data_IF_497891153175
#
_entry.id   IF_497891153175
#
_cell.length_a   1.000
_cell.length_b   1.000
_cell.length_c   1.000
_cell.angle_alpha   90.00
_cell.angle_beta   90.00
_cell.angle_gamma   90.00
#
_symmetry.space_group_name_H-M   'P 1'
#
loop_
_entity.id
_entity.type
_entity.pdbx_description
1 polymer ?
#
# COMPACT_ATOMS: atom_id res chain seq x y z
N UNK A 1 -33.51 -18.22 -1.84
CA UNK A 1 -32.24 -17.27 -1.11
C UNK A 1 -30.85 -17.90 -1.83
N UNK A 2 -30.70 -16.28 -2.81
CA UNK A 2 -29.23 -16.40 -3.08
C UNK A 2 -28.19 -16.73 -2.48
N UNK A 3 -27.02 -16.92 -2.21
CA UNK A 3 -26.24 -17.34 -1.92
C UNK A 3 -25.47 -16.17 -1.69
N UNK A 4 -25.48 -15.28 -0.34
CA UNK A 4 -24.67 -13.57 -1.22
C UNK A 4 -23.03 -13.68 -0.53
N UNK A 5 -22.48 -13.86 -1.93
CA UNK A 5 -20.80 -14.02 -2.12
C UNK A 5 -20.21 -12.97 -0.79
N UNK A 6 -19.97 -13.14 0.18
CA UNK A 6 -18.99 -12.56 0.97
C UNK A 6 -17.98 -12.30 0.35
N UNK A 7 -17.27 -11.10 0.30
CA UNK A 7 -16.14 -10.63 -0.58
C UNK A 7 -14.90 -10.74 0.53
N UNK A 8 -13.86 -11.86 0.80
CA UNK A 8 -12.96 -12.39 1.64
C UNK A 8 -11.53 -11.12 1.59
N UNK A 9 -11.83 -10.39 2.65
CA UNK A 9 -10.96 -8.96 2.23
C UNK A 9 -9.36 -9.31 2.66
N UNK A 10 -9.27 -10.19 3.85
CA UNK A 10 -8.18 -11.19 4.09
C UNK A 10 -7.04 -11.87 3.17
N UNK A 11 -8.15 -12.22 1.69
CA UNK A 11 -7.56 -13.05 0.50
C UNK A 11 -6.41 -11.34 0.31
N UNK A 12 -6.95 -10.40 -0.32
CA UNK A 12 -6.26 -9.05 -0.80
C UNK A 12 -4.74 -8.70 0.15
N UNK A 13 -5.27 -9.04 1.52
CA UNK A 13 -3.93 -8.65 2.43
C UNK A 13 -3.01 -9.52 2.18
N UNK A 14 -3.17 -11.12 1.70
CA UNK A 14 -2.25 -12.00 1.58
C UNK A 14 -1.30 -11.81 0.28
N UNK A 15 -2.67 -11.46 -1.11
CA UNK A 15 -1.58 -11.00 -2.01
C UNK A 15 -1.23 -9.67 -1.85
N UNK A 16 -0.89 -8.90 -0.93
CA UNK A 16 -0.07 -7.81 -1.26
C UNK A 16 1.60 -8.32 -0.35
N UNK A 17 1.36 -9.23 0.87
CA UNK A 17 1.97 -9.48 1.09
C UNK A 17 3.01 -10.43 0.33
N UNK A 18 2.65 -11.22 -0.09
CA UNK A 18 2.80 -12.31 -1.15
C UNK A 18 3.55 -11.67 -2.53
N UNK A 19 2.92 -10.24 -2.80
CA UNK A 19 3.78 -9.51 -4.23
C UNK A 19 4.81 -8.37 -3.56
N UNK A 20 4.94 -8.21 -2.57
CA UNK A 20 5.72 -7.62 -1.60
C UNK A 20 7.09 -8.70 -1.77
N UNK A 21 6.62 -9.78 -1.12
CA UNK A 21 7.60 -10.97 -0.81
C UNK A 21 8.53 -11.28 -2.51
N UNK A 22 7.55 -11.42 -3.33
CA UNK A 22 7.81 -11.57 -4.99
C UNK A 22 8.65 -10.41 -5.39
N UNK A 23 8.44 -8.90 -5.18
CA UNK A 23 9.31 -8.03 -5.50
C UNK A 23 10.71 -7.95 -4.65
N UNK A 24 10.54 -8.26 -3.46
CA UNK A 24 11.86 -8.37 -2.50
C UNK A 24 12.78 -9.64 -2.85
N UNK A 25 11.87 -10.92 -3.34
CA UNK A 25 13.17 -11.52 -4.04
C UNK A 25 13.59 -11.52 -5.14
N UNK A 26 12.97 -10.77 -6.02
CA UNK A 26 13.59 -10.85 -7.62
C UNK A 26 14.64 -9.53 -7.38
N UNK A 27 14.69 -8.83 -6.05
CA UNK A 27 15.19 -7.96 -6.30
C UNK A 27 16.36 -7.79 -5.13
N UNK A 28 16.71 -8.82 -4.44
CA UNK A 28 17.69 -9.31 -3.52
C UNK A 28 18.46 -10.15 -3.82
N UNK A 29 17.88 -11.17 -4.10
CA UNK A 29 18.54 -12.50 -4.89
C UNK A 29 18.91 -12.91 -6.70
N UNK A 30 20.16 -12.56 -7.16
CA UNK A 30 20.54 -12.24 -8.15
C UNK A 30 20.39 -13.95 -9.14
N UNK A 31 20.27 -15.00 -8.50
CA UNK A 31 20.09 -16.30 -9.04
C UNK A 31 18.85 -16.75 -9.75
N UNK A 32 19.01 -17.63 -10.70
CA UNK A 32 17.96 -17.86 -11.40
C UNK A 32 16.59 -18.52 -10.49
N UNK A 33 17.07 -19.92 -10.10
CA UNK A 33 15.60 -19.99 -9.17
C UNK A 33 14.67 -19.02 -8.30
N UNK A 34 15.51 -17.93 -7.53
CA UNK A 34 14.77 -17.04 -7.11
C UNK A 34 14.05 -15.90 -8.15
N UNK A 35 14.51 -15.78 -8.92
CA UNK A 35 13.69 -14.92 -10.18
C UNK A 35 12.46 -15.98 -10.46
N UNK A 36 12.77 -17.62 -10.85
CA UNK A 36 11.66 -18.16 -11.12
C UNK A 36 10.73 -18.42 -10.23
N UNK A 37 11.02 -18.07 -8.78
CA UNK A 37 10.21 -18.04 -7.90
C UNK A 37 9.34 -17.19 -7.90
N UNK A 38 9.99 -15.74 -8.09
CA UNK A 38 9.27 -14.64 -8.01
C UNK A 38 8.34 -14.64 -9.05
N UNK A 39 8.45 -14.82 -10.33
CA UNK A 39 7.66 -15.02 -11.23
C UNK A 39 6.54 -15.88 -11.07
N UNK A 40 6.64 -17.31 -10.73
CA UNK A 40 5.43 -17.94 -10.03
C UNK A 40 4.55 -17.18 -9.20
N UNK A 41 5.24 -16.45 -8.12
CA UNK A 41 3.91 -15.85 -7.07
C UNK A 41 3.33 -15.05 -7.84
N UNK A 42 3.84 -14.18 -8.60
CA UNK A 42 3.68 -12.63 -9.54
C UNK A 42 2.54 -13.32 -10.47
N UNK A 43 2.39 -14.27 -11.30
CA UNK A 43 1.40 -14.82 -12.03
C UNK A 43 0.60 -15.28 -11.03
N UNK A 44 0.73 -15.98 -9.78
CA UNK A 44 -0.26 -16.31 -9.35
C UNK A 44 -1.08 -15.51 -8.60
N UNK A 45 -0.53 -14.43 -8.47
CA UNK A 45 -1.01 -13.11 -7.66
C UNK A 45 -2.13 -12.24 -9.04
N UNK A 46 -1.51 -12.23 -9.82
CA UNK A 46 -2.08 -11.63 -11.04
C UNK A 46 -3.68 -12.66 -11.50
N UNK A 47 -3.92 -13.88 -11.14
CA UNK A 47 -4.47 -14.71 -10.88
C UNK A 47 -5.46 -14.78 -10.47
N UNK A 48 -4.85 -14.86 -8.98
CA UNK A 48 -5.96 -14.59 -7.62
C UNK A 48 -6.18 -13.27 -7.60
N UNK A 49 -5.57 -12.14 -8.07
CA UNK A 49 -6.35 -10.55 -7.87
C UNK A 49 -7.26 -10.24 -8.98
N UNK A 50 -7.47 -10.89 -10.20
CA UNK A 50 -8.01 -10.89 -11.53
C UNK A 50 -9.25 -11.68 -10.90
N UNK A 51 -9.14 -12.99 -10.12
CA UNK A 51 -10.31 -13.13 -9.68
C UNK A 51 -11.50 -13.08 -8.67
N UNK A 52 -10.69 -11.98 -7.43
CA UNK A 52 -11.17 -11.74 -6.54
C UNK A 52 -11.60 -9.80 -6.94
N UNK A 53 -11.66 -9.38 -8.10
CA UNK A 53 -11.26 -8.26 -8.64
C UNK A 53 -13.16 -8.26 -9.12
N UNK A 54 -13.34 -9.36 -9.50
CA UNK A 54 -14.39 -9.17 -10.25
C UNK A 54 -15.16 -9.56 -9.19
N UNK A 55 -15.33 -10.66 -8.05
CA UNK A 55 -15.80 -10.68 -6.88
C UNK A 55 -15.80 -9.40 -6.34
N UNK A 56 -15.20 -8.36 -6.47
CA UNK A 56 -15.59 -7.16 -5.91
C UNK A 56 -16.22 -6.35 -6.79
N UNK A 57 -16.29 -6.28 -7.98
CA UNK A 57 -17.57 -5.64 -8.27
C UNK A 57 -18.41 -6.24 -8.37
N UNK A 58 -18.61 -7.18 -8.46
CA UNK A 58 -20.13 -7.64 -7.77
C UNK A 58 -20.86 -7.39 -6.90
N UNK A 59 -19.88 -7.40 -5.49
CA UNK A 59 -19.75 -6.86 -4.36
C UNK A 59 -20.24 -5.31 -4.27
N UNK A 60 -19.57 -4.93 -5.35
CA UNK A 60 -20.27 -3.12 -5.14
C UNK A 60 -21.76 -3.11 -5.81
N UNK A 61 -22.22 -4.20 -6.59
CA UNK A 61 -23.61 -4.16 -7.00
C UNK A 61 -24.22 -4.48 -6.03
N UNK A 62 -24.18 -5.10 -5.17
CA UNK A 62 -24.62 -5.60 -3.86
C UNK A 62 -24.93 -4.66 -2.65
N UNK A 63 -25.07 -3.71 -3.28
CA UNK A 63 -24.68 -2.07 -2.53
C UNK A 63 -25.17 -1.78 -1.47
N UNK A 64 -26.54 -2.45 -0.90
CA UNK A 64 -26.52 -2.56 0.62
C UNK A 64 -25.69 -2.88 1.61
N UNK A 65 -25.00 -4.39 1.03
CA UNK A 65 -24.17 -4.76 1.81
C UNK A 65 -22.91 -3.96 1.65
N UNK A 66 -21.95 -3.51 0.92
CA UNK A 66 -21.37 -2.68 0.48
C UNK A 66 -21.11 -1.52 1.50
N UNK A 67 -22.36 -0.80 1.05
CA UNK A 67 -22.51 0.53 1.94
C UNK A 67 -22.33 -0.02 3.63
N UNK A 68 -23.11 -0.88 4.23
CA UNK A 68 -22.79 -1.48 5.62
C UNK A 68 -21.64 -1.80 5.63
N UNK A 69 -20.61 -2.44 4.94
CA UNK A 69 -19.39 -2.92 5.13
C UNK A 69 -18.11 -1.77 5.25
N UNK A 70 -18.78 -0.70 4.54
CA UNK A 70 -18.42 0.56 4.49
C UNK A 70 -18.43 1.33 5.88
N UNK A 71 -19.63 1.30 6.60
CA UNK A 71 -20.26 2.14 7.35
C UNK A 71 -19.18 1.36 8.74
N UNK A 72 -18.55 0.29 9.02
CA UNK A 72 -17.67 -0.19 9.55
C UNK A 72 -16.88 0.31 9.56
N UNK A 73 -15.75 0.76 10.85
CA UNK A 73 -14.57 1.63 10.57
C UNK A 73 -13.33 0.53 10.49
N UNK A 74 -13.64 -0.73 10.83
CA UNK A 74 -12.50 -1.74 11.26
C UNK A 74 -12.68 -2.12 9.51
N UNK A 75 -13.84 -2.57 8.73
CA UNK A 75 -14.01 -3.42 7.76
C UNK A 75 -13.66 -2.37 6.42
N UNK A 76 -13.83 -0.96 7.01
CA UNK A 76 -13.87 0.17 5.56
C UNK A 76 -11.81 -0.01 5.23
N UNK A 77 -11.26 0.09 6.76
CA UNK A 77 -9.60 0.19 6.22
C UNK A 77 -9.55 -0.94 5.41
N UNK A 78 -9.73 -2.15 5.25
CA UNK A 78 -9.56 -3.36 4.86
C UNK A 78 -10.01 -3.64 3.22
N UNK A 79 -10.57 -2.77 3.05
CA UNK A 79 -10.87 -2.08 1.40
C UNK A 79 -9.31 -1.91 0.88
N UNK A 80 -8.73 -0.60 1.57
CA UNK A 80 -7.17 -0.11 1.09
C UNK A 80 -6.91 -1.27 0.49
N UNK A 81 -6.59 -2.59 1.20
CA UNK A 81 -5.76 -3.79 1.20
C UNK A 81 -5.60 -3.91 -1.21
N UNK A 82 -7.02 -3.52 -1.92
CA UNK A 82 -7.03 -4.11 -3.33
C UNK A 82 -6.29 -2.89 -3.83
N UNK A 83 -6.48 -1.62 -3.13
CA UNK A 83 -5.47 -0.71 -3.75
C UNK A 83 -3.87 -0.78 -3.87
N UNK A 84 -3.78 -1.22 -2.51
CA UNK A 84 -2.15 -1.94 -2.28
C UNK A 84 -1.72 -2.48 -3.23
N UNK A 85 -2.37 -3.98 -3.42
CA UNK A 85 -2.13 -5.23 -4.00
C UNK A 85 -2.33 -4.80 -5.70
N UNK A 86 -3.18 -3.60 -6.10
CA UNK A 86 -2.74 -3.64 -7.35
C UNK A 86 -1.98 -2.57 -7.84
N UNK A 87 -1.43 -1.79 -6.54
CA UNK A 87 -0.36 -1.11 -6.77
C UNK A 87 0.64 -2.01 -6.73
N UNK A 88 1.30 -2.65 -6.05
CA UNK A 88 2.43 -3.47 -6.03
C UNK A 88 2.56 -4.41 -7.85
N UNK A 89 0.96 -4.99 -8.09
CA UNK A 89 1.53 -5.54 -9.59
C UNK A 89 1.80 -4.50 -10.42
N UNK A 90 1.79 -3.05 -10.26
CA UNK A 90 2.03 -2.20 -11.29
C UNK A 90 3.60 -2.28 -11.45
N UNK A 91 3.79 -1.98 -9.53
CA UNK A 91 5.21 -2.06 -9.54
C UNK A 91 6.12 -3.40 -10.31
N UNK A 92 5.66 -4.38 -10.24
CA UNK A 92 6.28 -6.06 -11.01
C UNK A 92 6.28 -5.24 -12.40
N UNK A 93 5.04 -5.07 -13.10
CA UNK A 93 4.90 -5.35 -14.52
C UNK A 93 5.90 -3.55 -14.73
N UNK A 94 5.95 -2.79 -13.86
CA UNK A 94 7.09 -1.45 -13.85
C UNK A 94 8.33 -2.18 -14.43
N UNK A 95 9.25 -2.59 -13.26
CA UNK A 95 10.34 -2.73 -12.89
C UNK A 95 10.92 -4.01 -13.50
N UNK A 96 10.28 -5.64 -13.70
CA UNK A 96 10.62 -6.88 -14.10
C UNK A 96 9.68 -6.77 -15.16
N UNK A 97 8.14 -6.51 -15.71
CA UNK A 97 7.32 -6.50 -16.43
C UNK A 97 6.90 -8.43 -16.41
N UNK A 98 6.31 -8.94 -17.19
CA UNK A 98 5.84 -10.56 -17.31
C UNK A 98 6.48 -11.22 -18.82
N UNK A 99 7.19 -12.56 -18.36
CA UNK A 99 8.02 -12.94 -19.32
C UNK A 99 7.24 -14.08 -20.31
N UNK A 100 7.59 -13.20 -22.00
CA UNK A 100 6.98 -13.54 -22.60
C UNK A 100 5.70 -12.04 -23.21
N UNK A 101 5.47 -11.42 -22.44
CA UNK A 101 4.35 -10.53 -22.49
C UNK A 101 4.93 -8.85 -22.73
N UNK A 102 6.38 -8.78 -22.56
CA UNK A 102 6.82 -7.14 -22.34
C UNK A 102 5.94 -6.37 -22.88
N UNK A 103 5.37 -6.20 -24.04
CA UNK A 103 4.26 -5.57 -24.90
C UNK A 103 3.59 -5.12 -24.16
N UNK A 104 3.04 -5.43 -23.18
CA UNK A 104 1.59 -5.30 -22.38
C UNK A 104 1.79 -5.01 -20.77
N UNK A 105 3.40 -4.86 -20.98
CA UNK A 105 3.28 -4.52 -19.49
C UNK A 105 3.05 -3.10 -19.11
N UNK A 106 3.46 -1.89 -20.06
CA UNK A 106 3.42 -0.39 -19.93
C UNK A 106 1.45 -0.44 -19.57
N UNK A 107 0.60 -0.87 -20.68
CA UNK A 107 -0.56 -0.79 -20.72
C UNK A 107 -1.50 -1.48 -19.17
N UNK A 108 -1.23 -2.31 -19.43
CA UNK A 108 -1.26 -3.19 -18.17
C UNK A 108 -1.15 -2.50 -16.48
N UNK A 109 0.41 -3.01 -16.04
CA UNK A 109 0.66 -1.56 -15.41
C UNK A 109 0.03 -0.10 -15.51
N UNK A 110 -0.65 0.32 -16.18
CA UNK A 110 -1.76 1.52 -16.41
C UNK A 110 -2.69 1.42 -15.90
N UNK A 111 -3.59 0.38 -16.20
CA UNK A 111 -4.71 -0.18 -15.54
C UNK A 111 -5.09 -0.44 -14.44
N UNK A 112 -3.84 -1.30 -13.81
CA UNK A 112 -3.66 -1.69 -12.38
C UNK A 112 -3.22 -0.66 -11.49
N UNK A 113 -2.50 0.89 -12.12
CA UNK A 113 -2.16 2.00 -11.51
C UNK A 113 -3.38 2.61 -11.19
N UNK A 114 -4.33 2.70 -12.05
CA UNK A 114 -5.83 3.66 -12.33
C UNK A 114 -6.64 2.89 -11.31
N UNK A 115 -6.76 1.63 -11.11
CA UNK A 115 -7.61 1.05 -10.17
C UNK A 115 -7.07 1.23 -8.75
N UNK A 116 -5.74 1.40 -8.59
CA UNK A 116 -4.97 1.78 -7.46
C UNK A 116 -5.39 3.17 -6.85
N UNK A 117 -5.43 3.97 -7.91
CA UNK A 117 -5.26 5.33 -7.63
C UNK A 117 -6.74 5.53 -7.49
N UNK A 118 -7.98 5.38 -8.04
CA UNK A 118 -9.07 5.35 -7.84
C UNK A 118 -9.54 5.01 -6.22
N UNK A 119 -9.39 4.08 -6.34
CA UNK A 119 -9.70 3.62 -4.67
C UNK A 119 -9.25 4.22 -3.56
N UNK A 120 -7.69 4.69 -3.10
CA UNK A 120 -6.66 5.11 -2.91
C UNK A 120 -7.73 6.59 -2.62
N UNK A 121 -7.45 7.06 -3.62
CA UNK A 121 -8.27 8.55 -3.61
C UNK A 121 -9.85 8.27 -2.89
N UNK A 122 -10.44 7.56 -3.32
CA UNK A 122 -11.89 6.97 -2.44
C UNK A 122 -11.63 6.44 -1.16
N UNK A 123 -10.78 6.05 -0.59
CA UNK A 123 -10.55 5.69 0.68
C UNK A 123 -9.49 6.64 1.82
N UNK A 124 -9.09 7.51 1.30
CA UNK A 124 -8.74 8.85 1.27
C UNK A 124 -9.88 9.94 2.06
N UNK A 125 -10.93 9.74 1.30
CA UNK A 125 -11.96 11.09 1.98
C UNK A 125 -13.07 10.08 2.89
N UNK A 126 -13.17 8.38 2.16
CA UNK A 126 -14.01 7.93 3.53
C UNK A 126 -13.51 7.15 4.30
N UNK A 127 -12.14 7.46 4.97
CA UNK A 127 -11.88 7.24 6.16
C UNK A 127 -12.11 8.27 7.28
N UNK A 128 -11.58 9.53 6.78
CA UNK A 128 -11.77 10.85 7.66
C UNK A 128 -13.34 11.12 8.56
N UNK A 129 -13.98 10.67 6.76
CA UNK A 129 -15.57 10.41 7.32
C UNK A 129 -16.05 9.14 8.32
N UNK A 130 -15.22 8.08 8.49
CA UNK A 130 -15.49 7.32 9.41
C UNK A 130 -14.93 7.24 10.70
N UNK A 131 -13.65 7.89 10.79
CA UNK A 131 -12.94 8.67 11.94
C UNK A 131 -14.03 9.11 12.54
N UNK A 132 -14.61 10.28 12.03
CA UNK A 132 -15.54 11.45 12.85
C UNK A 132 -16.42 11.20 12.79
N UNK A 133 -17.11 10.26 12.28
CA UNK A 133 -18.60 9.89 12.76
C UNK A 133 -19.28 8.07 12.76
N UNK A 134 -18.46 7.52 13.38
CA UNK A 134 -18.44 5.92 13.03
C UNK A 134 -17.71 5.46 13.88
N UNK A 135 -16.62 6.00 14.43
CA UNK A 135 -15.16 5.41 14.92
C UNK A 135 -15.10 5.75 16.26
N UNK A 136 -14.97 4.48 17.37
CA UNK A 136 -14.91 4.67 18.72
C UNK A 136 -13.23 4.59 18.96
N UNK A 137 -12.66 4.52 20.27
CA UNK A 137 -11.34 4.23 20.68
C UNK A 137 -11.21 3.25 20.21
N UNK A 138 -12.44 2.52 21.01
CA UNK A 138 -12.47 0.68 20.41
C UNK A 138 -11.94 0.32 19.70
N UNK A 139 -12.18 0.95 17.96
CA UNK A 139 -12.42 0.63 16.52
C UNK A 139 -10.67 0.66 16.09
N UNK A 140 -9.94 1.67 17.06
CA UNK A 140 -8.02 2.41 16.64
C UNK A 140 -7.75 0.39 16.46
N UNK A 141 -6.88 0.29 15.14
CA UNK A 141 -6.06 -0.95 15.26
C UNK A 141 -4.84 -0.85 14.17
N UNK A 142 -4.26 -1.46 14.32
CA UNK A 142 -2.68 -1.50 13.03
C UNK A 142 -3.33 -1.61 11.66
N UNK A 143 -4.59 -2.28 11.32
CA UNK A 143 -5.08 -2.29 9.77
C UNK A 143 -5.22 -0.83 9.84
N UNK A 144 -5.36 0.59 10.30
CA UNK A 144 -5.97 1.82 10.32
C UNK A 144 -4.55 2.37 9.19
N UNK A 145 -3.41 1.62 9.08
CA UNK A 145 -2.53 2.21 8.29
C UNK A 145 -2.31 1.65 6.94
N UNK A 146 -3.08 0.28 6.67
CA UNK A 146 -3.25 0.25 5.60
C UNK A 146 -3.52 1.57 4.59
N UNK A 147 -4.62 2.34 4.63
CA UNK A 147 -4.75 3.53 3.39
C UNK A 147 -3.72 4.34 3.17
N UNK A 148 -2.68 4.77 4.55
CA UNK A 148 -1.59 5.62 4.03
C UNK A 148 -1.01 4.57 3.54
N UNK A 149 -0.36 3.83 4.06
CA UNK A 149 0.36 2.96 2.82
C UNK A 149 0.23 2.46 1.47
N UNK A 150 -1.33 2.39 1.34
CA UNK A 150 -1.59 2.26 -0.19
C UNK A 150 -1.40 3.20 -0.86
N UNK A 151 -1.46 4.68 -0.22
CA UNK A 151 -0.96 6.04 -1.35
C UNK A 151 0.32 5.80 -1.29
N UNK A 152 1.57 5.65 -0.39
CA UNK A 152 2.65 5.48 -0.19
C UNK A 152 3.08 4.47 -1.69
N UNK A 153 2.95 3.28 -1.19
CA UNK A 153 2.73 2.44 -2.37
C UNK A 153 2.25 2.50 -3.75
N UNK A 154 1.12 3.39 -3.97
CA UNK A 154 0.70 3.56 -5.51
C UNK A 154 2.09 4.98 -6.00
N UNK A 155 2.54 5.88 -5.17
CA UNK A 155 3.48 7.03 -5.64
C UNK A 155 4.48 5.93 -6.23
N UNK A 156 5.33 4.87 -5.09
CA UNK A 156 5.68 3.85 -5.45
C UNK A 156 5.70 3.33 -7.18
N UNK A 157 4.44 3.31 -7.26
CA UNK A 157 4.21 2.42 -8.14
C UNK A 157 4.25 3.19 -9.67
N UNK A 158 3.46 4.64 -9.60
CA UNK A 158 3.34 5.65 -10.46
C UNK A 158 4.63 6.14 -10.71
N UNK A 159 5.67 6.40 -10.00
CA UNK A 159 6.78 6.14 -10.40
C UNK A 159 7.64 5.52 -11.11
N UNK A 160 7.44 4.24 -10.95
CA UNK A 160 8.10 3.20 -11.53
C UNK A 160 7.79 2.96 -13.56
N UNK A 161 6.12 3.49 -13.29
CA UNK A 161 5.69 3.14 -14.34
C UNK A 161 6.21 4.27 -15.57
N UNK A 162 6.04 5.23 -14.41
CA UNK A 162 6.47 6.88 -15.04
C UNK A 162 7.84 7.02 -15.71
N UNK A 163 8.82 5.97 -15.17
CA UNK A 163 10.13 5.96 -15.66
C UNK A 163 9.99 4.93 -17.06
N UNK A 164 8.86 3.93 -17.51
CA UNK A 164 8.77 3.55 -18.13
C UNK A 164 8.17 4.25 -19.43
N UNK A 165 7.48 5.09 -19.66
CA UNK A 165 6.79 5.94 -20.33
C UNK A 165 6.78 7.15 -19.86
N UNK A 166 7.61 7.78 -20.90
CA UNK A 166 7.65 9.37 -21.18
C UNK A 166 6.65 10.38 -21.36
N UNK A 167 5.65 9.54 -21.53
CA UNK A 167 4.53 10.62 -22.20
C UNK A 167 3.61 10.78 -20.77
N UNK A 168 3.32 9.57 -20.10
CA UNK A 168 2.75 9.97 -18.56
C UNK A 168 3.79 10.24 -17.30
N UNK A 169 4.77 10.65 -17.70
CA UNK A 169 5.76 10.93 -16.90
C UNK A 169 5.37 12.49 -16.15
N UNK A 170 4.79 13.20 -16.79
CA UNK A 170 4.83 14.49 -16.11
C UNK A 170 3.46 14.28 -15.52
N UNK A 171 2.73 14.18 -15.53
CA UNK A 171 1.18 13.77 -15.14
C UNK A 171 1.33 13.00 -14.35
N UNK A 172 1.90 11.65 -13.78
CA UNK A 172 2.24 10.71 -12.78
C UNK A 172 2.68 11.48 -11.62
N UNK A 173 4.26 11.71 -12.34
CA UNK A 173 5.13 12.60 -11.31
C UNK A 173 4.04 14.16 -10.23
N UNK A 174 3.20 14.70 -11.43
CA UNK A 174 1.76 15.96 -10.24
C UNK A 174 1.51 14.88 -9.40
N UNK A 175 0.47 14.43 -9.98
CA UNK A 175 -0.04 13.39 -8.97
C UNK A 175 0.64 12.64 -7.35
N UNK A 176 1.69 12.24 -7.88
CA UNK A 176 2.68 11.66 -6.98
C UNK A 176 2.80 12.47 -5.81
N UNK A 177 3.22 13.74 -6.58
CA UNK A 177 3.85 15.08 -5.61
C UNK A 177 2.21 15.41 -4.82
N UNK A 178 0.93 15.71 -5.13
CA UNK A 178 0.29 16.01 -4.78
C UNK A 178 -0.40 14.64 -3.25
N UNK A 179 -0.28 13.68 -3.67
CA UNK A 179 -0.39 12.62 -3.28
C UNK A 179 0.34 12.02 -1.75
N UNK A 180 1.84 12.82 -1.71
CA UNK A 180 2.63 12.80 -0.89
C UNK A 180 2.11 13.28 0.67
N UNK A 181 1.97 14.27 0.52
CA UNK A 181 1.16 15.00 1.29
C UNK A 181 -0.33 14.71 2.19
N UNK A 182 -0.80 14.23 1.79
CA UNK A 182 -2.08 13.48 2.44
C UNK A 182 -1.66 11.91 3.34
N UNK A 183 -0.67 11.07 2.61
CA UNK A 183 -0.34 10.32 2.69
C UNK A 183 0.43 10.44 4.27
N UNK A 184 1.71 11.60 4.80
CA UNK A 184 2.35 11.88 5.49
C UNK A 184 1.27 12.14 6.82
N UNK A 185 0.13 13.01 6.11
CA UNK A 185 -0.50 13.27 7.19
C UNK A 185 -1.53 12.23 8.02
N UNK A 186 -2.11 11.37 7.21
CA UNK A 186 -2.44 10.00 7.30
C UNK A 186 -1.74 9.21 8.20
N UNK A 187 -0.91 9.14 7.68
CA UNK A 187 -0.06 8.61 8.64
C UNK A 187 0.40 8.75 10.35
N UNK A 188 0.81 10.01 10.32
CA UNK A 188 0.87 10.50 11.23
C UNK A 188 0.14 10.47 12.28
N UNK A 189 -2.11 10.88 11.71
CA UNK A 189 -2.61 10.74 12.40
C UNK A 189 -3.11 9.43 12.97
N UNK A 190 -3.05 8.53 11.71
CA UNK A 190 -3.12 7.03 12.47
C UNK A 190 -1.97 7.15 13.73
N UNK A 191 -0.97 7.31 13.08
CA UNK A 191 0.28 6.84 14.51
C UNK A 191 -0.43 7.45 16.36
N UNK A 192 -0.68 8.31 15.79
CA UNK A 192 -0.90 9.27 16.97
C UNK A 192 -2.44 8.34 17.77
N UNK A 193 -3.24 8.47 16.63
CA UNK A 193 -4.24 7.27 17.19
C UNK A 193 -4.19 6.33 17.97
N UNK A 194 -2.96 5.24 17.12
CA UNK A 194 -3.27 3.94 17.59
C UNK A 194 -1.96 3.89 19.01
N UNK A 195 -1.22 4.97 18.80
CA UNK A 195 -0.11 5.04 20.11
C UNK A 195 -0.91 5.74 21.42
N UNK A 196 -2.12 6.31 21.19
CA UNK A 196 -3.14 6.56 22.33
C UNK A 196 -3.69 5.80 22.67
N UNK A 197 -4.59 4.89 21.77
CA UNK A 197 -4.99 3.50 22.01
C UNK A 197 -4.18 2.74 22.91
N UNK A 198 -3.24 2.05 22.36
CA UNK A 198 -2.21 1.08 23.09
C UNK A 198 -1.77 1.80 24.41
N UNK A 199 -1.77 2.83 24.88
CA UNK A 199 -1.30 3.52 26.12
C UNK A 199 -2.31 3.92 27.38
N UNK A 200 -3.71 3.98 26.67
CA UNK A 200 -4.86 4.51 27.75
C UNK A 200 -6.15 3.26 27.45
N UNK A 201 -6.43 2.03 26.57
CA UNK A 201 -6.61 1.25 26.51
C UNK A 201 -6.13 -0.02 26.56
N UNK A 202 -7.08 -1.15 27.38
CA UNK A 202 -6.68 -2.90 27.22
C UNK A 202 -6.67 -3.10 25.27
N UNK A 203 -5.42 -3.74 25.19
CA UNK A 203 -5.21 -4.19 23.73
C UNK A 203 -6.52 -5.13 23.93
N UNK A 204 -7.93 -5.50 23.54
CA UNK A 204 -8.60 -6.66 23.03
C UNK A 204 -8.24 -7.31 22.03
N UNK A 205 -8.22 -9.10 22.89
CA UNK A 205 -7.91 -9.96 21.93
C UNK A 205 -6.36 -10.19 21.33
N UNK A 206 -6.32 -11.24 21.71
CA UNK A 206 -4.63 -11.97 21.49
C UNK A 206 -4.50 -11.86 19.88
N UNK A 207 -6.05 -12.10 19.51
CA UNK A 207 -6.29 -11.83 17.92
C UNK A 207 -5.86 -11.07 17.11
N UNK A 208 -5.40 -9.55 17.92
CA UNK A 208 -5.54 -8.37 16.91
C UNK A 208 -4.15 -7.90 16.89
N UNK A 209 -2.92 -8.62 18.07
CA UNK A 209 -1.98 -8.64 18.07
C UNK A 209 -0.78 -8.26 16.91
N UNK A 210 -1.30 -8.95 15.75
CA UNK A 210 -0.70 -9.36 14.49
C UNK A 210 -0.61 -8.10 13.45
N UNK A 211 -1.76 -7.17 14.12
CA UNK A 211 -1.84 -6.05 13.24
C UNK A 211 -1.03 -5.30 13.57
N UNK A 212 -0.53 -4.81 14.97
CA UNK A 212 0.49 -4.02 15.31
C UNK A 212 1.59 -3.89 14.41
N UNK A 213 1.66 -5.10 13.93
CA UNK A 213 3.20 -5.22 12.87
C UNK A 213 3.05 -4.14 11.27
N UNK A 214 2.06 -4.11 11.49
CA UNK A 214 1.53 -2.96 10.27
C UNK A 214 1.56 -1.85 10.30
N UNK A 215 2.57 -1.58 11.56
CA UNK A 215 3.12 0.10 11.56
C UNK A 215 4.51 -0.34 11.02
N UNK A 216 5.01 -1.12 10.93
CA UNK A 216 6.55 -0.99 10.05
C UNK A 216 5.91 -0.77 8.75
N UNK A 217 5.28 -1.33 8.14
CA UNK A 217 4.91 -0.80 6.79
C UNK A 217 4.73 0.94 6.37
N UNK A 218 4.43 1.86 6.73
CA UNK A 218 4.67 2.95 6.23
C UNK A 218 6.10 3.24 6.36
N UNK A 219 6.55 3.04 7.36
CA UNK A 219 8.04 3.33 7.42
C UNK A 219 8.91 3.07 6.36
N UNK A 220 8.70 1.49 6.09
CA UNK A 220 9.52 1.08 4.92
C UNK A 220 9.05 1.76 3.15
N UNK A 221 7.64 1.86 3.60
CA UNK A 221 7.24 1.98 1.76
C UNK A 221 7.48 4.11 1.62
N UNK A 222 7.41 3.99 2.15
CA UNK A 222 7.73 6.11 2.44
C UNK A 222 8.91 6.20 1.93
N UNK A 223 9.91 5.49 2.94
CA UNK A 223 11.49 5.74 2.22
C UNK A 223 11.00 5.02 0.54
N UNK A 224 10.90 3.65 0.18
CA UNK A 224 10.32 3.81 -1.17
C UNK A 224 9.77 4.41 -2.32
N UNK A 225 9.12 5.10 -1.58
CA UNK A 225 8.14 6.10 -2.17
C UNK A 225 9.39 7.81 -2.14
N UNK A 226 9.69 7.79 -1.77
CA UNK A 226 10.64 8.74 -1.99
C UNK A 226 11.72 8.85 -2.90
N UNK A 227 12.51 7.87 -2.59
CA UNK A 227 13.38 7.67 -3.85
C UNK A 227 13.05 7.28 -4.86
N UNK A 228 12.32 6.71 -4.89
CA UNK A 228 11.10 6.25 -6.21
C UNK A 228 10.71 7.59 -7.31
N UNK A 229 10.55 8.89 -6.55
CA UNK A 229 10.11 9.97 -6.87
C UNK A 229 11.01 10.85 -7.25
N UNK A 230 12.22 10.47 -6.34
CA UNK A 230 13.30 11.21 -6.76
C UNK A 230 14.02 10.63 -8.18
N UNK A 231 13.62 9.61 -8.66
CA UNK A 231 14.35 9.16 -10.18
C UNK A 231 13.37 10.06 -10.88
N UNK A 232 12.27 10.09 -10.56
CA UNK A 232 11.61 10.79 -11.92
C UNK A 232 11.77 12.32 -11.88
N UNK A 233 11.63 12.80 -10.62
CA UNK A 233 12.18 14.00 -10.27
C UNK A 233 13.83 14.72 -11.26
N UNK A 234 14.74 13.79 -10.71
CA UNK A 234 15.85 13.67 -11.45
C UNK A 234 15.97 13.61 -12.81
N UNK A 235 14.94 12.91 -13.68
CA UNK A 235 14.65 12.94 -15.08
C UNK A 235 13.77 13.97 -16.20
N UNK A 236 13.05 14.64 -15.30
CA UNK A 236 12.48 15.95 -15.49
C UNK A 236 12.62 17.10 -15.54
N UNK A 237 13.68 17.27 -15.00
CA UNK A 237 14.60 18.29 -14.25
C UNK A 237 13.55 19.77 -13.58
N UNK A 238 12.34 18.97 -12.93
CA UNK A 238 10.92 19.37 -12.64
C UNK A 238 12.22 20.62 -11.42
N UNK A 239 11.55 22.11 -12.04
CA UNK A 239 11.93 22.93 -11.05
C UNK A 239 13.36 23.65 -10.71
N UNK A 240 14.37 22.69 -11.32
CA UNK A 240 15.80 22.96 -10.77
C UNK A 240 15.73 22.31 -9.38
N UNK A 241 15.46 21.82 -8.69
CA UNK A 241 15.33 21.13 -7.29
C UNK A 241 15.57 19.75 -7.13
N UNK A 242 16.37 19.14 -8.04
CA UNK A 242 16.38 17.89 -8.02
C UNK A 242 17.12 17.90 -6.93
N UNK A 243 18.09 18.32 -7.04
CA UNK A 243 19.65 18.01 -5.84
C UNK A 243 19.25 18.08 -4.79
N UNK A 244 18.21 19.62 -4.18
CA UNK A 244 17.42 19.74 -2.86
C UNK A 244 16.71 18.11 -2.41
N UNK A 245 15.80 18.06 -3.39
CA UNK A 245 14.86 16.95 -2.72
C UNK A 245 15.62 15.47 -2.87
N UNK A 246 16.80 15.17 -3.88
CA UNK A 246 17.34 14.00 -3.46
C UNK A 246 18.08 13.97 -2.01
N UNK A 247 18.59 15.48 -2.05
CA UNK A 247 19.34 15.56 -0.22
C UNK A 247 18.08 15.00 0.29
N UNK A 248 17.07 15.51 0.63
CA UNK A 248 15.89 15.66 1.75
C UNK A 248 15.84 14.12 1.62
N UNK A 249 15.28 13.73 0.71
CA UNK A 249 14.94 12.28 0.52
C UNK A 249 15.96 11.45 0.92
N UNK A 250 17.21 11.30 0.87
CA UNK A 250 18.24 10.61 1.95
C UNK A 250 18.05 10.94 3.13
N UNK A 251 18.36 12.60 3.79
CA UNK A 251 18.08 12.46 4.96
C UNK A 251 16.90 12.03 5.69
N UNK A 252 15.52 12.21 4.93
CA UNK A 252 14.42 11.70 5.50
C UNK A 252 14.42 10.07 5.50
N UNK A 253 15.28 9.78 4.61
CA UNK A 253 15.44 7.84 4.78
C UNK A 253 16.19 7.63 6.14
N UNK A 254 17.00 8.37 6.25
CA UNK A 254 18.31 7.69 7.53
C UNK A 254 17.06 7.74 8.62
N UNK A 255 16.53 9.01 8.71
CA UNK A 255 15.45 9.42 9.98
C UNK A 255 14.37 8.10 9.88
N UNK A 256 13.83 7.98 8.86
CA UNK A 256 12.58 7.13 9.06
C UNK A 256 13.13 5.46 9.52
N UNK A 257 14.53 5.09 8.68
CA UNK A 257 15.09 3.72 8.73
C UNK A 257 15.68 3.81 10.66
N UNK A 258 15.92 4.82 11.16
CA UNK A 258 16.25 4.66 12.72
C UNK A 258 15.06 4.65 13.28
N UNK A 259 13.95 4.96 12.90
CA UNK A 259 13.09 5.29 13.36
C UNK A 259 11.97 3.89 13.12
N UNK A 260 12.06 3.36 12.63
CA UNK A 260 11.31 1.74 11.40
C UNK A 260 12.66 0.79 13.17
N UNK A 261 13.65 1.14 13.02
CA UNK A 261 14.12 0.39 13.87
C UNK A 261 14.17 0.54 15.42
N UNK A 262 13.48 1.45 15.99
CA UNK A 262 12.72 1.73 17.66
C UNK A 262 11.55 1.51 17.38
N UNK A 263 10.95 1.12 16.13
CA UNK A 263 9.46 0.75 16.24
C UNK A 263 9.62 -1.17 16.44
N UNK A 264 10.61 -1.52 15.89
CA UNK A 264 11.12 -2.87 15.81
C UNK A 264 11.26 -3.54 17.48
N UNK A 265 12.55 -2.65 17.90
CA UNK A 265 12.64 -2.44 19.34
C UNK A 265 11.50 -2.62 20.04
N UNK A 266 10.40 -1.41 20.12
CA UNK A 266 9.56 -1.72 21.28
C UNK A 266 8.81 -2.72 20.70
N UNK A 267 7.74 -3.39 19.58
CA UNK A 267 7.15 -4.48 19.17
C UNK A 267 8.12 -5.78 19.88
N UNK A 268 9.40 -5.64 19.89
CA UNK A 268 10.11 -6.93 20.98
C UNK A 268 10.39 -7.23 22.18
N UNK A 269 10.02 -5.46 22.32
CA UNK A 269 9.98 -5.58 24.09
C UNK A 269 8.82 -5.66 24.57
N UNK A 270 7.49 -5.58 23.66
CA UNK A 270 5.95 -5.79 23.62
C UNK A 270 5.66 -7.59 23.91
N UNK A 271 6.60 -8.32 23.30
CA UNK A 271 6.50 -9.90 23.51
C UNK A 271 6.18 -10.40 24.85
N UNK A 272 5.77 -11.15 25.01
CA UNK A 272 5.35 -11.98 26.57
C UNK A 272 6.66 -12.87 26.42
N UNK A 273 7.82 -12.43 27.26
CA UNK A 273 8.68 -13.08 27.74
C UNK A 273 7.93 -14.51 27.49
N UNK A 274 8.47 -15.02 26.95
CA UNK A 274 8.29 -16.80 27.14
C UNK A 274 9.23 -17.21 28.05
#
# INVERSE_FOLDING_TARGET
MSSKTQLNLITFIALMGTSALSLATYLLFPFIPAKVFSYILEISILLIFSFYLLKFFKHICEGDIFISNLKNPMVANLYSAIAIASALITIMLSLIGLPGLHRYDVPLALAFWIISFVLSIFFLVVIPINLKFRSKTEHVFGTWFLPPVGIFVLITAGANLALKSSSLLKFINLVNMFLLGPAFILYFLTLTLVYFRSKFYDVEEQKMTPTFNIVLAPVAVSVLAMISLTKTFNRLDLFSFSGLFSGLTKFYSLIALGYGFWVVLGLLALLPSC
#
